data_IF_069654992239
#
_entry.id   IF_069654992239
#
_cell.length_a   1.000
_cell.length_b   1.000
_cell.length_c   1.000
_cell.angle_alpha   90.00
_cell.angle_beta   90.00
_cell.angle_gamma   90.00
#
_symmetry.space_group_name_H-M   'P 1'
#
loop_
_entity.id
_entity.type
_entity.pdbx_description
1 polymer ?
#
# COMPACT_ATOMS: atom_id res chain seq x y z
N UNK A 1 26.23 11.21 -3.89
CA UNK A 1 27.82 11.76 -3.39
C UNK A 1 27.94 12.42 -1.92
N UNK A 2 27.08 12.89 -1.71
CA UNK A 2 27.81 14.58 -0.58
C UNK A 2 28.29 13.88 0.36
N UNK A 3 27.51 12.72 1.20
CA UNK A 3 27.69 12.00 2.29
C UNK A 3 29.30 11.11 1.77
N UNK A 4 29.39 10.28 1.04
CA UNK A 4 30.48 9.48 0.29
C UNK A 4 31.66 10.74 0.23
N UNK A 5 31.78 11.85 -0.52
CA UNK A 5 32.96 12.99 -0.29
C UNK A 5 33.01 13.52 0.89
N UNK A 6 31.97 13.47 2.20
CA UNK A 6 32.84 14.14 3.03
C UNK A 6 33.47 12.94 3.74
N UNK A 7 33.24 12.14 4.30
CA UNK A 7 33.83 10.82 4.63
C UNK A 7 35.31 10.04 3.83
N UNK A 8 35.47 10.54 2.58
CA UNK A 8 35.96 10.34 1.69
C UNK A 8 36.20 9.02 1.91
N UNK A 9 37.89 8.58 1.43
CA UNK A 9 38.76 7.01 1.60
C UNK A 9 37.91 6.20 3.17
N UNK A 10 37.54 7.11 3.64
CA UNK A 10 36.97 6.01 5.53
C UNK A 10 35.64 5.81 4.98
N UNK A 11 35.21 6.10 3.90
CA UNK A 11 33.46 5.46 3.75
C UNK A 11 33.33 4.75 2.34
N UNK A 12 34.16 5.20 1.32
CA UNK A 12 34.30 4.70 0.28
C UNK A 12 34.87 3.61 0.02
N UNK A 13 35.90 2.88 0.25
CA UNK A 13 36.11 1.84 0.10
C UNK A 13 35.80 0.75 1.50
N UNK A 14 34.52 0.78 1.89
CA UNK A 14 34.34 -0.23 3.16
C UNK A 14 32.50 -0.16 2.57
N UNK A 15 32.07 0.67 1.26
CA UNK A 15 30.89 0.18 0.97
C UNK A 15 30.97 -1.01 0.00
N UNK A 16 30.01 -1.67 0.29
CA UNK A 16 29.90 -3.31 -0.30
C UNK A 16 28.42 -3.36 -0.47
N UNK A 17 27.28 -3.19 0.52
CA UNK A 17 26.23 -3.58 0.33
C UNK A 17 25.37 -2.86 0.36
N UNK A 18 23.91 -2.83 -0.31
CA UNK A 18 23.19 -1.81 -0.17
C UNK A 18 21.56 -2.04 0.36
N UNK A 19 21.00 -2.09 0.98
CA UNK A 19 19.49 -2.57 1.37
C UNK A 19 18.54 -1.53 1.08
N UNK A 20 17.77 -1.83 -0.13
CA UNK A 20 16.41 -0.59 -0.31
C UNK A 20 15.51 -0.99 -0.44
N UNK A 21 14.48 -0.76 -0.49
CA UNK A 21 13.09 -1.25 -0.87
C UNK A 21 12.66 -1.46 -2.35
N UNK A 22 11.94 -2.12 -2.74
CA UNK A 22 11.64 -3.26 -3.88
C UNK A 22 11.41 -1.74 -5.42
N UNK A 23 11.53 -0.62 -4.90
CA UNK A 23 11.71 0.36 -6.26
C UNK A 23 12.68 0.31 -7.36
N UNK A 24 12.49 0.33 -8.51
CA UNK A 24 13.18 0.16 -9.87
C UNK A 24 14.25 1.81 -9.63
N UNK A 25 14.05 2.72 -9.03
CA UNK A 25 14.85 4.08 -8.55
C UNK A 25 15.88 3.49 -8.03
N UNK A 26 16.03 2.85 -6.98
CA UNK A 26 17.13 1.53 -6.05
C UNK A 26 18.16 1.32 -7.19
N UNK A 27 17.65 0.73 -8.41
CA UNK A 27 18.75 -0.03 -9.21
C UNK A 27 19.07 1.56 -10.12
N UNK A 28 18.92 2.54 -10.58
CA UNK A 28 19.49 3.81 -11.18
C UNK A 28 20.03 3.72 -10.39
N UNK A 29 19.72 4.53 -8.52
CA UNK A 29 20.90 5.24 -7.85
C UNK A 29 22.31 4.13 -8.08
N UNK A 30 21.83 2.87 -7.25
CA UNK A 30 23.13 2.13 -7.58
C UNK A 30 24.02 2.12 -8.77
N UNK A 31 22.94 1.98 -10.08
CA UNK A 31 24.20 2.32 -11.09
C UNK A 31 24.72 3.59 -11.04
N UNK A 32 24.22 4.56 -10.46
CA UNK A 32 25.00 6.12 -10.98
C UNK A 32 26.05 6.09 -9.36
N UNK A 33 25.90 5.30 -8.58
CA UNK A 33 26.42 5.30 -7.96
C UNK A 33 27.87 4.72 -7.47
N UNK A 34 28.03 3.41 -8.59
CA UNK A 34 28.81 2.57 -9.25
C UNK A 34 29.82 3.53 -10.06
N UNK A 35 29.53 4.01 -10.89
CA UNK A 35 29.63 5.25 -11.70
C UNK A 35 30.80 5.69 -10.82
N UNK A 36 30.10 6.58 -10.07
CA UNK A 36 30.95 7.73 -9.60
C UNK A 36 32.30 7.44 -8.41
N UNK A 37 31.85 5.57 -7.76
CA UNK A 37 32.73 5.37 -6.87
C UNK A 37 33.63 4.77 -7.67
N UNK A 38 33.93 4.05 -8.47
CA UNK A 38 34.67 4.05 -9.47
C UNK A 38 35.92 5.00 -9.89
N UNK A 39 34.94 6.39 -10.52
CA UNK A 39 35.65 7.61 -11.00
C UNK A 39 36.30 8.14 -10.12
N UNK A 40 35.98 8.62 -8.80
CA UNK A 40 37.04 8.85 -7.72
C UNK A 40 37.77 8.67 -6.48
N UNK A 41 37.34 6.77 -6.61
CA UNK A 41 37.72 6.49 -5.32
C UNK A 41 38.18 4.90 -5.84
N UNK A 42 38.24 4.91 -7.45
CA UNK A 42 38.61 3.34 -7.53
C UNK A 42 38.03 2.35 -7.11
N UNK A 43 37.42 2.57 -6.47
CA UNK A 43 36.19 1.39 -6.14
C UNK A 43 34.94 0.73 -7.14
N UNK A 44 35.00 -0.88 -7.41
CA UNK A 44 34.35 -1.37 -8.16
C UNK A 44 33.37 -2.20 -7.60
N UNK A 45 31.73 -1.49 -7.87
CA UNK A 45 30.62 -2.77 -7.16
C UNK A 45 30.06 -2.67 -8.40
N UNK A 46 29.49 -4.04 -8.24
CA UNK A 46 28.71 -4.33 -9.36
C UNK A 46 27.20 -3.74 -8.60
N UNK A 47 26.47 -2.75 -9.70
CA UNK A 47 25.85 -2.15 -8.47
C UNK A 47 24.25 -3.84 -8.76
N UNK A 48 24.43 -5.00 -9.22
CA UNK A 48 23.03 -5.70 -9.03
C UNK A 48 23.19 -6.59 -7.94
N UNK A 49 24.61 -7.03 -8.16
CA UNK A 49 24.78 -8.14 -6.71
C UNK A 49 25.32 -7.08 -5.35
N UNK A 50 25.67 -5.90 -5.52
CA UNK A 50 25.51 -5.33 -4.32
C UNK A 50 24.34 -4.44 -3.64
N UNK A 51 23.29 -5.42 -4.70
CA UNK A 51 22.03 -4.62 -4.42
C UNK A 51 21.32 -5.75 -3.09
N UNK A 52 20.76 -5.49 -1.89
CA UNK A 52 19.89 -6.45 -1.20
C UNK A 52 18.70 -5.58 -1.18
N UNK A 53 17.32 -6.46 -1.70
CA UNK A 53 15.97 -5.74 -0.96
C UNK A 53 15.83 -5.96 1.00
N UNK A 54 14.88 -4.84 0.45
CA UNK A 54 14.83 -4.86 2.12
C UNK A 54 13.22 -6.03 2.84
N UNK A 55 13.66 -6.78 3.59
CA UNK A 55 13.11 -7.96 3.97
C UNK A 55 11.93 -7.19 4.37
N UNK A 56 11.72 -6.18 5.33
CA UNK A 56 10.49 -5.72 5.83
C UNK A 56 9.51 -5.20 4.73
N UNK A 57 9.94 -5.04 3.91
CA UNK A 57 9.12 -4.33 2.08
C UNK A 57 8.82 -5.26 1.84
N UNK A 58 9.58 -6.50 1.43
CA UNK A 58 9.47 -8.09 0.75
C UNK A 58 8.16 -8.96 2.05
N UNK A 59 8.01 -8.64 3.80
CA UNK A 59 7.31 -9.50 4.32
C UNK A 59 6.16 -8.42 4.02
N UNK A 60 5.68 -6.65 3.97
CA UNK A 60 4.99 -6.54 3.19
C UNK A 60 4.13 -6.37 1.85
N UNK A 61 4.74 -6.86 1.17
CA UNK A 61 4.50 -7.39 0.08
C UNK A 61 3.50 -8.77 -0.03
N UNK A 62 3.75 -9.39 0.68
CA UNK A 62 3.35 -11.09 0.72
C UNK A 62 2.50 -10.93 1.67
N UNK A 63 2.51 -9.97 2.60
CA UNK A 63 1.01 -10.01 3.56
C UNK A 63 -0.44 -9.48 2.56
N UNK A 64 -0.09 -8.36 1.86
CA UNK A 64 -1.06 -7.59 1.08
C UNK A 64 -1.35 -8.62 0.01
N UNK A 65 -0.32 -9.18 -0.53
CA UNK A 65 -0.87 -10.28 -1.69
C UNK A 65 -2.01 -11.38 -0.76
N UNK A 66 -1.79 -11.83 0.13
CA UNK A 66 -2.62 -12.33 0.82
C UNK A 66 -3.85 -12.08 1.73
N UNK A 67 -4.15 -10.64 1.71
CA UNK A 67 -5.13 -9.58 2.46
C UNK A 67 -6.22 -9.56 0.98
N UNK A 68 -5.62 -9.36 0.01
CA UNK A 68 -6.40 -9.02 -1.04
C UNK A 68 -6.55 -9.79 -2.47
N UNK A 69 -6.26 -10.85 -1.85
CA UNK A 69 -6.29 -12.16 -2.88
C UNK A 69 -7.82 -12.71 -2.82
N UNK A 70 -8.43 -12.22 -3.17
CA UNK A 70 -10.11 -12.89 -3.46
C UNK A 70 -10.56 -14.01 -3.64
N UNK A 71 -9.32 -14.88 -4.60
CA UNK A 71 -9.42 -16.66 -5.15
C UNK A 71 -8.01 -16.78 -5.21
N UNK A 72 -7.68 -18.00 -5.23
CA UNK A 72 -6.48 -18.55 -5.75
C UNK A 72 -6.44 -17.92 -7.24
N UNK A 73 -7.28 -18.14 -8.11
CA UNK A 73 -7.19 -17.72 -9.73
C UNK A 73 -6.71 -16.28 -9.77
N UNK A 74 -7.19 -15.04 -8.61
CA UNK A 74 -7.18 -13.84 -8.97
C UNK A 74 -5.46 -14.27 -8.44
N UNK A 75 -4.88 -14.42 -7.34
CA UNK A 75 -3.59 -14.74 -6.68
C UNK A 75 -2.44 -15.16 -7.92
N UNK A 76 -2.85 -16.31 -8.20
CA UNK A 76 -2.29 -17.49 -9.21
C UNK A 76 -2.19 -16.07 -10.78
N UNK A 77 -3.11 -15.50 -11.02
CA UNK A 77 -3.02 -14.25 -11.83
C UNK A 77 -2.04 -12.62 -11.69
N UNK A 78 -2.66 -12.53 -10.44
CA UNK A 78 -1.27 -11.52 -9.92
C UNK A 78 -0.08 -12.00 -9.65
N UNK A 79 0.78 -13.32 -9.59
CA UNK A 79 1.71 -13.97 -9.50
C UNK A 79 2.10 -13.89 -11.16
N UNK A 80 1.48 -14.13 -12.07
CA UNK A 80 2.17 -14.63 -13.31
C UNK A 80 2.54 -13.23 -13.86
N UNK A 81 1.60 -11.99 -13.69
CA UNK A 81 1.84 -10.41 -13.80
C UNK A 81 3.07 -10.23 -12.85
N UNK A 82 3.26 -10.31 -12.33
CA UNK A 82 4.72 -9.98 -11.50
C UNK A 82 5.65 -10.73 -12.03
N UNK A 83 5.59 -12.05 -12.40
CA UNK A 83 7.24 -12.79 -13.01
C UNK A 83 7.43 -11.99 -14.75
N UNK A 84 6.27 -11.36 -15.18
CA UNK A 84 6.84 -10.38 -16.56
C UNK A 84 7.52 -9.33 -15.88
N UNK A 85 8.76 -9.65 -16.11
CA UNK A 85 10.14 -8.28 -15.88
C UNK A 85 9.66 -7.31 -16.49
N UNK A 86 9.17 -7.41 -17.89
CA UNK A 86 8.68 -5.88 -18.66
C UNK A 86 7.67 -5.11 -17.71
N UNK A 87 7.16 -5.51 -17.22
CA UNK A 87 5.83 -4.74 -16.20
C UNK A 87 6.28 -4.31 -14.92
N UNK A 88 7.82 -4.31 -14.53
CA UNK A 88 7.72 -4.19 -13.36
C UNK A 88 6.63 -3.76 -11.94
N UNK A 89 6.27 -4.84 -11.88
CA UNK A 89 4.86 -5.01 -11.09
C UNK A 89 5.33 -5.90 -9.80
N UNK A 90 4.55 -6.27 -8.89
CA UNK A 90 4.29 -6.89 -7.56
C UNK A 90 2.97 -7.42 -7.58
N UNK A 91 2.97 -8.57 -7.17
CA UNK A 91 1.83 -9.14 -6.76
C UNK A 91 0.73 -8.39 -6.21
N UNK A 92 1.61 -7.80 -5.14
CA UNK A 92 0.38 -7.22 -4.29
C UNK A 92 -0.42 -5.82 -5.23
N UNK A 93 0.87 -5.36 -5.79
CA UNK A 93 -0.04 -4.16 -6.61
C UNK A 93 -0.60 -4.67 -8.11
N UNK A 94 -0.65 -5.92 -8.26
CA UNK A 94 -1.58 -6.49 -9.53
C UNK A 94 -2.71 -6.64 -8.98
N UNK A 95 -2.45 -7.08 -7.90
CA UNK A 95 -4.28 -7.28 -7.11
C UNK A 95 -4.85 -5.99 -6.54
N UNK A 96 -3.89 -5.10 -6.17
CA UNK A 96 -4.65 -3.54 -5.71
C UNK A 96 -5.13 -3.14 -6.64
N UNK A 97 -4.71 -3.30 -8.39
CA UNK A 97 -4.89 -2.34 -9.52
C UNK A 97 -6.24 -3.29 -10.58
N UNK A 98 -6.86 -4.90 -9.77
CA UNK A 98 -7.20 -5.91 -10.05
C UNK A 98 -8.94 -4.91 -9.31
N UNK A 99 -8.31 -4.47 -8.07
CA UNK A 99 -9.58 -4.13 -7.30
C UNK A 99 -9.87 -2.93 -7.89
N UNK A 100 -8.85 -2.18 -8.40
CA UNK A 100 -9.30 -0.16 -9.18
C UNK A 100 -9.51 -1.05 -10.01
N UNK A 101 -9.30 -1.74 -11.17
CA UNK A 101 -9.77 -1.78 -11.90
C UNK A 101 -11.58 -2.21 -12.25
N UNK A 102 -12.01 -3.73 -11.77
CA UNK A 102 -13.22 -3.88 -11.30
C UNK A 102 -13.99 -3.12 -11.06
N UNK A 103 -13.95 -1.81 -10.41
CA UNK A 103 -14.17 -0.66 -9.45
C UNK A 103 -14.86 0.10 -10.97
N UNK A 104 -13.32 0.41 -11.92
CA UNK A 104 -13.82 1.35 -13.45
C UNK A 104 -14.83 0.65 -13.72
N UNK A 105 -15.13 -0.67 -14.38
CA UNK A 105 -15.92 -0.73 -15.23
C UNK A 105 -17.12 -1.14 -15.65
N UNK A 106 -17.73 -1.51 -14.04
CA UNK A 106 -19.32 -1.20 -13.86
C UNK A 106 -19.74 0.37 -14.15
N UNK A 107 -19.06 1.27 -14.53
CA UNK A 107 -19.53 3.05 -14.40
C UNK A 107 -19.08 3.16 -15.86
N UNK A 108 -20.11 3.11 -16.59
CA UNK A 108 -20.31 3.40 -17.97
C UNK A 108 -20.96 5.03 -17.88
N UNK A 109 -21.01 5.64 -17.26
CA UNK A 109 -21.92 7.22 -16.89
C UNK A 109 -20.75 7.53 -15.63
N UNK A 110 -20.47 8.91 -16.14
CA UNK A 110 -19.11 9.95 -15.63
C UNK A 110 -19.30 10.30 -14.42
N UNK A 111 -21.23 10.59 -14.07
CA UNK A 111 -21.41 10.90 -12.96
C UNK A 111 -21.41 9.73 -11.83
N UNK A 112 -21.28 8.50 -11.86
CA UNK A 112 -21.26 7.00 -11.24
C UNK A 112 -20.01 6.63 -10.70
N UNK A 113 -18.96 7.35 -11.64
CA UNK A 113 -17.80 7.36 -11.70
C UNK A 113 -16.57 7.12 -9.99
N UNK A 114 -17.40 8.08 -9.21
CA UNK A 114 -16.63 8.98 -8.04
C UNK A 114 -17.42 7.67 -6.77
N UNK A 115 -17.79 6.54 -6.70
CA UNK A 115 -18.32 5.97 -6.00
C UNK A 115 -18.72 4.44 -6.08
N UNK A 116 -18.31 3.76 -7.29
CA UNK A 116 -17.93 2.24 -7.64
C UNK A 116 -17.06 2.19 -6.76
N UNK A 117 -16.77 1.03 -5.17
CA UNK A 117 -15.95 0.41 -5.08
C UNK A 117 -16.14 -0.84 -4.71
N UNK A 118 -16.94 -1.29 -5.88
CA UNK A 118 -17.68 -2.59 -5.68
C UNK A 118 -16.22 -3.86 -5.46
N UNK A 119 -15.26 -3.60 -6.08
CA UNK A 119 -14.04 -4.45 -6.30
C UNK A 119 -13.42 -4.46 -4.68
N UNK A 120 -13.83 -3.46 -4.34
CA UNK A 120 -12.99 -3.64 -3.11
C UNK A 120 -13.81 -4.45 -2.09
N UNK A 121 -15.17 -4.53 -2.00
CA UNK A 121 -16.22 -5.34 -1.28
C UNK A 121 -16.19 -6.38 -1.41
N UNK A 122 -15.22 -6.94 -2.20
CA UNK A 122 -15.11 -8.50 -2.78
C UNK A 122 -14.02 -9.09 -1.60
N UNK A 123 -13.66 -8.28 -0.65
CA UNK A 123 -12.53 -9.18 -0.02
C UNK A 123 -13.46 -8.82 0.98
N UNK A 124 -14.17 -8.67 1.04
CA UNK A 124 -15.59 -8.62 2.48
C UNK A 124 -15.64 -7.20 3.88
N UNK A 125 -15.45 -7.79 5.10
CA UNK A 125 -15.04 -6.47 5.76
C UNK A 125 -14.01 -5.37 5.87
N UNK A 126 -12.96 -6.23 5.66
CA UNK A 126 -11.56 -5.07 5.33
C UNK A 126 -12.01 -4.60 4.52
N UNK A 127 -12.58 -4.82 2.99
CA UNK A 127 -12.70 -3.77 1.91
C UNK A 127 -13.69 -3.07 2.15
N UNK A 128 -14.40 -3.08 2.83
CA UNK A 128 -15.44 -1.98 3.46
C UNK A 128 -14.80 -0.95 4.09
N UNK A 129 -13.93 -1.84 5.18
CA UNK A 129 -13.16 -0.54 6.09
C UNK A 129 -12.35 0.29 5.07
N UNK A 130 -11.69 -0.50 4.25
CA UNK A 130 -10.51 0.50 3.21
C UNK A 130 -12.10 1.38 2.44
N UNK A 131 -12.65 1.59 2.44
CA UNK A 131 -13.75 2.02 1.34
C UNK A 131 -14.10 2.91 2.25
N UNK A 132 -14.75 2.78 3.28
CA UNK A 132 -14.84 3.78 4.61
C UNK A 132 -13.47 4.93 4.87
N UNK A 133 -12.62 4.36 5.24
CA UNK A 133 -10.78 5.02 5.20
C UNK A 133 -11.04 6.05 3.89
N UNK A 134 -10.99 5.45 2.59
CA UNK A 134 -11.00 6.48 1.36
C UNK A 134 -12.12 7.17 1.72
N UNK A 135 -13.13 6.98 2.20
CA UNK A 135 -14.76 8.17 2.15
C UNK A 135 -14.01 9.23 2.91
N UNK A 136 -13.44 8.97 4.01
CA UNK A 136 -13.02 9.95 5.14
C UNK A 136 -12.17 10.86 4.67
N UNK A 137 -10.92 10.51 3.99
CA UNK A 137 -9.98 10.86 3.72
C UNK A 137 -10.20 11.69 2.78
N UNK A 138 -10.88 11.27 1.51
CA UNK A 138 -11.28 11.89 0.09
C UNK A 138 -11.91 13.43 0.60
N UNK A 139 -12.03 13.69 1.42
CA UNK A 139 -13.16 14.79 1.53
C UNK A 139 -12.81 15.54 3.03
N UNK A 140 -12.03 16.84 2.90
CA UNK A 140 -12.48 17.50 3.82
C UNK A 140 -13.41 17.50 5.05
N UNK A 141 -14.65 17.62 4.43
CA UNK A 141 -15.80 17.11 5.18
C UNK A 141 -16.14 16.04 6.34
N UNK A 142 -15.55 15.35 5.17
CA UNK A 142 -16.02 13.98 5.85
C UNK A 142 -14.68 13.79 6.98
N UNK A 143 -13.86 14.12 6.70
CA UNK A 143 -12.59 14.36 7.66
C UNK A 143 -12.48 14.96 9.20
N UNK A 144 -13.24 16.52 8.94
CA UNK A 144 -13.58 16.88 9.93
C UNK A 144 -14.86 16.65 10.78
N UNK A 145 -15.97 15.93 10.21
CA UNK A 145 -17.14 15.01 10.78
C UNK A 145 -16.18 13.78 11.42
N UNK A 146 -15.36 13.13 11.02
CA UNK A 146 -14.48 12.11 11.57
C UNK A 146 -13.92 12.37 13.12
N UNK A 147 -13.43 13.36 12.82
CA UNK A 147 -11.96 14.17 13.84
C UNK A 147 -13.20 14.48 15.29
N UNK A 148 -14.69 15.55 14.73
CA UNK A 148 -15.50 15.73 15.60
C UNK A 148 -15.96 14.69 16.41
N UNK A 149 -16.45 13.47 15.79
CA UNK A 149 -17.02 12.60 16.86
C UNK A 149 -15.71 11.55 17.40
N UNK A 150 -14.74 11.01 16.98
CA UNK A 150 -13.73 10.41 17.31
C UNK A 150 -11.97 10.82 17.75
N UNK A 151 -11.92 11.87 17.56
CA UNK A 151 -10.80 12.91 17.81
C UNK A 151 -9.57 12.56 17.90
N UNK A 152 -9.66 11.23 16.67
CA UNK A 152 -8.13 10.49 16.36
C UNK A 152 -8.38 10.76 14.99
N UNK A 153 -7.52 10.18 14.23
CA UNK A 153 -7.53 9.57 12.91
C UNK A 153 -8.05 8.34 13.07
N UNK A 154 -8.82 7.58 11.91
CA UNK A 154 -9.39 6.16 11.44
C UNK A 154 -7.37 5.65 10.69
N UNK A 155 -6.97 6.58 10.14
CA UNK A 155 -5.97 6.19 9.20
C UNK A 155 -6.29 5.82 7.63
N UNK A 156 -5.40 5.42 6.64
CA UNK A 156 -5.74 4.86 5.91
C UNK A 156 -4.49 4.15 5.35
N UNK A 157 -4.98 2.77 4.71
CA UNK A 157 -4.31 1.70 4.24
C UNK A 157 -3.63 2.32 3.30
N UNK A 158 -2.28 1.95 2.90
CA UNK A 158 -1.49 1.80 1.77
C UNK A 158 -0.72 1.27 1.20
N UNK A 159 -0.44 0.21 -0.23
CA UNK A 159 0.31 -0.50 -0.16
C UNK A 159 1.95 -0.06 0.18
N UNK A 160 2.37 0.68 0.04
CA UNK A 160 4.01 0.69 0.11
C UNK A 160 4.57 0.99 1.68
N UNK A 161 3.52 1.55 2.50
CA UNK A 161 3.64 1.78 4.03
C UNK A 161 3.66 1.00 5.02
N UNK A 162 4.88 0.28 5.86
CA UNK A 162 4.66 -1.26 6.65
C UNK A 162 3.26 -0.81 7.47
N UNK A 163 2.35 -1.87 8.06
CA UNK A 163 1.77 -1.94 8.75
C UNK A 163 0.74 -1.17 9.02
N UNK A 164 0.46 -0.40 7.71
CA UNK A 164 -0.47 0.26 7.28
C UNK A 164 -2.03 -0.01 7.74
N UNK A 165 -2.43 -1.57 7.10
CA UNK A 165 -3.64 -2.49 6.89
C UNK A 165 -3.62 -2.87 8.67
N UNK A 166 -2.80 -3.35 9.20
CA UNK A 166 -2.93 -3.72 11.13
C UNK A 166 -3.55 -1.73 11.62
N UNK A 167 -3.03 -0.74 11.52
CA UNK A 167 -2.91 0.25 11.84
C UNK A 167 -4.72 0.67 11.62
N UNK A 168 -5.18 1.05 10.18
CA UNK A 168 -6.36 1.03 10.08
C UNK A 168 -7.24 -0.25 10.84
N UNK A 169 -7.11 -1.26 10.83
CA UNK A 169 -7.58 -2.60 11.71
C UNK A 169 -7.65 -1.55 13.10
N UNK A 170 -6.78 -1.99 13.64
CA UNK A 170 -6.42 -1.93 15.35
C UNK A 170 -6.97 -0.38 15.90
N UNK A 171 -7.12 0.71 14.62
CA UNK A 171 -8.03 1.67 14.83
C UNK A 171 -9.42 1.99 14.93
N UNK A 172 -9.90 0.97 13.46
CA UNK A 172 -11.37 0.60 13.79
C UNK A 172 -11.83 -0.02 14.73
N UNK A 173 -11.62 -1.13 15.27
CA UNK A 173 -11.11 -1.96 16.29
C UNK A 173 -11.44 -0.86 17.44
N UNK A 174 -10.89 0.07 17.88
CA UNK A 174 -10.37 0.59 19.09
C UNK A 174 -11.32 1.88 19.03
N UNK A 175 -12.12 2.23 17.87
CA UNK A 175 -13.41 2.91 17.80
C UNK A 175 -14.59 2.30 16.72
N UNK A 176 -15.05 1.53 17.37
CA UNK A 176 -16.11 0.92 17.06
C UNK A 176 -17.12 1.97 17.55
N UNK A 177 -17.12 2.22 18.62
CA UNK A 177 -18.44 3.12 18.88
C UNK A 177 -18.17 4.69 17.62
N UNK A 178 -17.49 5.29 18.09
CA UNK A 178 -17.44 6.19 17.18
C UNK A 178 -17.35 6.09 15.11
N UNK A 179 -16.99 5.15 15.29
CA UNK A 179 -17.15 4.21 13.73
C UNK A 179 -18.35 3.99 13.11
N UNK A 180 -19.51 3.68 14.17
CA UNK A 180 -21.08 2.90 14.21
C UNK A 180 -21.80 4.18 13.92
N UNK A 181 -21.26 5.65 15.04
CA UNK A 181 -21.94 7.24 14.58
C UNK A 181 -21.73 7.55 13.10
N UNK A 182 -20.58 7.68 13.02
CA UNK A 182 -20.01 7.97 11.14
C UNK A 182 -21.16 7.44 10.21
N UNK A 183 -20.96 6.13 10.44
CA UNK A 183 -21.63 4.98 9.17
C UNK A 183 -23.13 5.75 9.37
N UNK A 184 -23.81 5.80 10.18
CA UNK A 184 -25.05 6.18 10.55
C UNK A 184 -25.39 7.50 10.24
N UNK A 185 -24.33 8.36 10.04
CA UNK A 185 -24.99 9.61 9.89
C UNK A 185 -24.59 9.91 7.89
N UNK A 186 -23.74 9.13 7.54
CA UNK A 186 -23.04 8.60 5.89
C UNK A 186 -23.94 7.63 5.48
N UNK A 187 -24.96 6.90 6.14
CA UNK A 187 -25.54 5.23 5.68
C UNK A 187 -26.01 5.79 4.10
N UNK A 188 -26.72 7.05 3.79
CA UNK A 188 -26.86 6.83 1.89
C UNK A 188 -25.67 6.50 1.02
N UNK A 189 -24.58 7.19 1.94
CA UNK A 189 -23.27 7.32 0.43
C UNK A 189 -23.08 6.32 0.68
N UNK A 190 -22.78 5.29 2.29
CA UNK A 190 -21.89 4.30 2.48
C UNK A 190 -23.20 3.15 2.72
N UNK A 191 -24.24 2.78 1.49
CA UNK A 191 -24.93 1.80 1.81
C UNK A 191 -24.21 0.43 1.82
N UNK A 192 -23.23 0.08 0.87
CA UNK A 192 -22.67 -0.70 0.38
C UNK A 192 -21.62 -1.64 1.47
N UNK A 193 -21.01 -0.40 2.26
CA UNK A 193 -19.98 -0.08 3.02
C UNK A 193 -19.94 -0.29 4.31
N UNK A 194 -21.36 -0.20 5.21
CA UNK A 194 -21.71 -0.29 6.06
C UNK A 194 -21.35 -1.29 6.57
N UNK A 195 -20.52 -1.70 8.08
CA UNK A 195 -19.60 -2.53 8.61
C UNK A 195 -21.30 -3.29 9.50
N UNK A 196 -21.42 -4.45 9.61
CA UNK A 196 -22.69 -5.16 9.99
C UNK A 196 -22.12 -5.83 11.85
N UNK A 197 -22.83 -6.47 12.42
CA UNK A 197 -22.85 -6.79 13.27
C UNK A 197 -21.76 -8.03 13.50
N UNK A 198 -22.15 -8.84 11.97
CA UNK A 198 -21.41 -10.10 11.59
C UNK A 198 -20.16 -9.81 11.07
N UNK A 199 -19.65 -8.27 10.73
CA UNK A 199 -18.51 -8.25 9.96
C UNK A 199 -17.80 -7.82 11.23
N UNK A 200 -18.08 -7.53 12.49
CA UNK A 200 -17.35 -7.53 13.80
C UNK A 200 -17.26 -8.69 14.48
N UNK A 201 -17.69 -9.66 14.12
CA UNK A 201 -17.71 -11.24 15.04
C UNK A 201 -16.38 -11.46 15.08
N UNK A 202 -15.46 -11.32 13.98
CA UNK A 202 -14.34 -12.16 13.92
C UNK A 202 -13.17 -10.77 14.57
N UNK A 203 -13.69 -9.87 15.40
CA UNK A 203 -12.67 -8.61 15.85
C UNK A 203 -12.40 -8.85 16.92
N UNK A 204 -13.20 -9.48 18.04
CA UNK A 204 -12.73 -9.28 19.55
C UNK A 204 -12.45 -11.01 20.11
#
# INVERSE_FOLDING_TARGET
>A
MKIIRQYRYRLAHRIGYFTGDNDAKNDTCLRQLAVELSREYDVTIDPVSSRTRCAGHIINLFLQAFLLATSEHALQAAIEAAQDEAKDVTAAHALHDQLRATTDQKSHDRRKKRHDTTGWRSIGPMGKLHNIAVFIHNSTVHNDAWDDIAGKALGLDNITRWNSWFRLLDAAISQEGPLSIFLNQYHKELEGDILTHDDWKYSK
#
